data_IF_014148032364
#
_entry.id   IF_014148032364
#
_cell.length_a   1.000
_cell.length_b   1.000
_cell.length_c   1.000
_cell.angle_alpha   90.00
_cell.angle_beta   90.00
_cell.angle_gamma   90.00
#
_symmetry.space_group_name_H-M   'P 1'
#
loop_
_entity.id
_entity.type
_entity.pdbx_description
1 polymer ?
#
# COMPACT_ATOMS: atom_id res chain seq x y z
N UNK A 1 22.56 0.47 -5.30
CA UNK A 1 20.99 -0.20 -5.28
C UNK A 1 21.51 -1.27 -4.40
N UNK A 2 22.31 -2.36 -4.43
CA UNK A 2 22.65 -3.74 -3.86
C UNK A 2 22.43 -3.63 -2.83
N UNK A 3 23.40 -3.28 -2.08
CA UNK A 3 23.19 -2.56 -0.77
C UNK A 3 21.88 -2.27 0.45
N UNK A 4 21.05 -1.35 -0.16
CA UNK A 4 19.69 -0.67 0.42
C UNK A 4 18.94 -1.81 0.46
N UNK A 5 18.78 -3.34 -0.40
CA UNK A 5 18.42 -4.33 -0.38
C UNK A 5 18.69 -5.50 0.71
N UNK A 6 19.60 -5.61 0.60
CA UNK A 6 20.25 -5.89 2.17
C UNK A 6 19.85 -5.59 3.39
N UNK A 7 19.63 -4.79 3.17
CA UNK A 7 18.94 -3.96 5.23
C UNK A 7 17.28 -3.96 4.89
N UNK A 8 16.93 -3.98 3.92
CA UNK A 8 15.19 -4.62 3.93
C UNK A 8 15.22 -5.61 4.55
N UNK A 9 13.92 -5.48 5.66
CA UNK A 9 13.87 -6.36 7.35
C UNK A 9 12.89 -7.62 5.81
N UNK A 10 12.39 -7.25 4.90
CA UNK A 10 11.20 -7.97 4.15
C UNK A 10 12.19 -8.16 3.19
N UNK A 11 11.92 -9.44 2.40
CA UNK A 11 12.48 -10.24 1.32
C UNK A 11 11.54 -9.38 0.06
N UNK A 12 12.25 -9.47 -0.80
CA UNK A 12 12.19 -8.27 -1.99
C UNK A 12 10.94 -9.37 -2.65
N UNK A 13 10.51 -10.58 -2.57
CA UNK A 13 8.94 -11.26 -3.36
C UNK A 13 9.17 -12.07 -2.35
N UNK A 14 7.15 -12.29 -2.53
CA UNK A 14 6.94 -13.10 -1.76
C UNK A 14 7.04 -14.59 -2.14
N UNK A 15 6.86 -15.51 -0.95
CA UNK A 15 7.12 -16.74 -1.45
C UNK A 15 5.80 -17.88 -2.26
N UNK A 16 4.63 -17.12 -2.02
CA UNK A 16 3.37 -17.72 -2.42
C UNK A 16 2.35 -16.30 -2.39
N UNK A 17 0.60 -17.19 -2.99
CA UNK A 17 0.33 -15.86 -2.79
C UNK A 17 -0.58 -15.39 -1.85
N UNK A 18 -0.51 -16.47 -0.97
CA UNK A 18 -0.85 -16.01 0.56
C UNK A 18 -0.08 -15.10 1.18
N UNK A 19 1.33 -15.10 1.48
CA UNK A 19 1.99 -14.36 1.95
C UNK A 19 1.88 -12.56 1.19
N UNK A 20 2.01 -12.73 -0.17
CA UNK A 20 1.56 -11.61 -0.57
C UNK A 20 0.27 -10.83 -0.47
N UNK A 21 -0.80 -11.62 -0.57
CA UNK A 21 -1.81 -11.06 -0.15
C UNK A 21 -1.87 -10.25 1.53
N UNK A 22 -1.31 -11.03 2.39
CA UNK A 22 -0.83 -10.94 3.94
C UNK A 22 -0.28 -8.87 3.84
N UNK A 23 0.62 -9.12 3.20
CA UNK A 23 1.60 -8.45 2.94
C UNK A 23 1.49 -6.75 2.26
N UNK A 24 0.25 -7.14 1.31
CA UNK A 24 -1.01 -6.17 0.37
C UNK A 24 -1.71 -5.71 1.58
N UNK A 25 -2.30 -6.17 2.66
CA UNK A 25 -3.18 -6.09 3.67
C UNK A 25 -2.33 -5.09 4.81
N UNK A 26 -0.98 -5.60 5.13
CA UNK A 26 -0.39 -4.49 6.14
C UNK A 26 0.12 -3.18 5.04
N UNK A 27 0.21 -3.43 4.04
CA UNK A 27 0.16 -2.06 3.40
C UNK A 27 -0.77 -0.92 2.80
N UNK A 28 -1.73 -1.91 2.89
CA UNK A 28 -3.49 -1.60 2.48
C UNK A 28 -3.29 -0.91 4.06
N UNK A 29 -3.29 -0.86 5.21
CA UNK A 29 -3.41 -0.53 6.20
C UNK A 29 -2.47 0.85 6.95
N UNK A 30 -1.20 0.22 6.35
CA UNK A 30 0.05 1.43 6.47
C UNK A 30 -0.58 2.14 5.82
N UNK A 31 -1.28 2.33 4.62
CA UNK A 31 -1.34 3.70 3.60
C UNK A 31 -2.80 4.38 4.19
N UNK A 32 -3.90 3.35 4.58
CA UNK A 32 -4.72 4.54 5.12
C UNK A 32 -4.29 5.24 6.56
N UNK A 33 -3.37 4.53 7.60
CA UNK A 33 -3.15 4.94 8.90
C UNK A 33 -2.10 6.83 7.88
N UNK A 34 -1.21 6.55 7.17
CA UNK A 34 -0.80 7.54 6.33
C UNK A 34 -1.20 8.87 5.90
N UNK A 35 -2.64 8.55 5.69
CA UNK A 35 -3.81 9.45 5.33
C UNK A 35 -3.54 10.76 5.72
N UNK A 36 -3.62 10.78 6.94
CA UNK A 36 -3.81 12.22 7.74
C UNK A 36 -2.76 12.95 7.78
N UNK A 37 -1.25 12.13 7.65
CA UNK A 37 -0.12 13.08 7.66
C UNK A 37 0.04 13.68 6.11
N UNK A 38 -0.85 12.49 5.06
CA UNK A 38 -0.20 12.92 3.55
C UNK A 38 -1.66 14.46 3.53
N UNK A 39 -2.51 14.27 4.10
CA UNK A 39 -3.49 15.20 3.53
C UNK A 39 -3.14 16.92 4.45
N UNK A 40 -2.35 16.99 5.34
CA UNK A 40 -1.41 17.71 6.06
C UNK A 40 -0.40 18.46 4.88
N UNK A 41 0.33 17.39 4.82
CA UNK A 41 1.59 18.08 3.88
C UNK A 41 0.99 18.51 2.48
N UNK A 42 -0.14 18.39 1.71
CA UNK A 42 -0.22 18.44 0.57
C UNK A 42 -1.67 19.61 0.78
N UNK A 43 -2.14 20.00 2.00
CA UNK A 43 -3.72 20.64 2.02
C UNK A 43 -4.54 20.04 1.72
N UNK A 44 -5.26 18.82 1.94
CA UNK A 44 -5.92 18.52 1.13
C UNK A 44 -7.33 18.55 1.77
N UNK A 45 -7.54 19.12 2.63
CA UNK A 45 -8.54 18.87 3.78
C UNK A 45 -10.17 19.78 3.06
N UNK A 46 -9.68 20.58 2.17
CA UNK A 46 -10.99 21.48 1.42
C UNK A 46 -11.29 20.52 -0.16
N UNK A 47 -10.41 20.08 -0.71
CA UNK A 47 -10.66 18.84 -1.70
C UNK A 47 -11.23 17.88 -1.80
N UNK A 48 -10.46 16.87 -0.97
CA UNK A 48 -10.55 15.20 -0.81
C UNK A 48 -10.78 14.93 1.16
N UNK A 49 -12.21 14.13 1.36
CA UNK A 49 -12.28 13.98 2.61
C UNK A 49 -11.49 12.66 2.91
N UNK A 50 -10.65 12.10 4.19
CA UNK A 50 -10.08 11.06 4.40
C UNK A 50 -10.63 9.76 3.46
N UNK A 51 -11.79 9.70 3.60
CA UNK A 51 -13.10 8.34 3.64
C UNK A 51 -12.82 8.34 2.14
N UNK A 52 -13.14 8.89 1.04
CA UNK A 52 -12.62 9.21 -0.17
C UNK A 52 -11.28 8.91 -0.46
N UNK A 53 -10.36 9.14 0.10
CA UNK A 53 -8.97 8.64 -0.28
C UNK A 53 -9.20 7.65 0.16
N UNK A 54 -9.32 6.90 1.57
CA UNK A 54 -9.37 5.40 1.63
C UNK A 54 -9.81 4.61 0.80
N UNK A 55 -10.93 4.84 -0.14
CA UNK A 55 -12.06 4.01 -1.01
C UNK A 55 -11.18 4.55 -2.68
N UNK A 56 -10.40 5.53 -2.81
CA UNK A 56 -9.46 5.52 -3.73
C UNK A 56 -8.66 4.54 -3.50
N UNK A 57 -7.65 4.41 -2.44
CA UNK A 57 -6.71 3.61 -2.27
C UNK A 57 -7.08 1.94 -2.61
N UNK A 58 -8.04 1.51 -1.63
CA UNK A 58 -8.92 0.43 -1.99
C UNK A 58 -9.27 0.19 -4.02
N UNK A 59 -9.90 1.28 -4.37
CA UNK A 59 -10.13 0.68 -5.66
C UNK A 59 -8.92 0.35 -6.36
N UNK A 60 -7.35 0.96 -5.72
CA UNK A 60 -6.38 0.92 -7.02
C UNK A 60 -6.09 -0.49 -6.50
N UNK A 61 -5.83 -0.97 -5.32
CA UNK A 61 -5.90 -2.49 -5.02
C UNK A 61 -6.85 -3.53 -6.04
N UNK A 62 -7.90 -3.38 -5.75
CA UNK A 62 -8.90 -4.15 -6.53
C UNK A 62 -8.60 -3.89 -7.97
N UNK A 63 -8.10 -2.79 -8.29
CA UNK A 63 -8.13 -3.11 -10.11
C UNK A 63 -6.94 -4.25 -10.57
N UNK A 64 -5.88 -4.68 -9.13
CA UNK A 64 -4.75 -5.66 -9.91
C UNK A 64 -5.23 -7.14 -9.17
N UNK A 65 -6.56 -7.37 -9.02
CA UNK A 65 -7.05 -8.58 -7.83
C UNK A 65 -6.48 -9.78 -8.72
N UNK A 66 -6.80 -9.22 -9.98
CA UNK A 66 -6.95 -10.22 -11.00
C UNK A 66 -4.89 -10.89 -11.55
N UNK A 67 -4.11 -10.50 -10.30
CA UNK A 67 -2.73 -11.15 -10.57
C UNK A 67 -2.40 -11.74 -9.86
N UNK A 68 -2.36 -13.48 -10.15
CA UNK A 68 -1.80 -14.36 -9.79
C UNK A 68 -0.05 -14.50 -9.67
N UNK A 69 0.71 -14.04 -10.02
CA UNK A 69 2.05 -13.93 -9.47
C UNK A 69 1.80 -13.52 -8.38
N UNK A 70 3.25 -13.93 -7.72
CA UNK A 70 3.12 -13.44 -6.56
C UNK A 70 4.86 -12.53 -6.51
N UNK A 71 5.19 -12.28 -7.71
CA UNK A 71 6.22 -11.68 -7.79
C UNK A 71 6.19 -10.63 -8.66
#
# INVERSE_FOLDING_TARGET
MAQAIRNAKVPPNSVNLEEARQRVFEFFRSACRSLPTVMEVYNLYDVATISQLRSTIASEIRKNDHITNPK
#
